data_IF_520827709975
#
_entry.id   IF_520827709975
#
_cell.length_a   1.000
_cell.length_b   1.000
_cell.length_c   1.000
_cell.angle_alpha   90.00
_cell.angle_beta   90.00
_cell.angle_gamma   90.00
#
_symmetry.space_group_name_H-M   'P 1'
#
loop_
_entity.id
_entity.type
_entity.pdbx_description
1 polymer ?
#
# COMPACT_ATOMS: atom_id res chain seq x y z
N UNK A 1 -6.27 19.51 10.52
CA UNK A 1 -5.35 18.87 10.10
C UNK A 1 -5.44 17.48 11.02
N UNK A 2 -5.54 16.45 10.28
CA UNK A 2 -5.31 15.21 11.35
C UNK A 2 -4.19 14.49 10.74
N UNK A 3 -2.77 14.77 11.36
CA UNK A 3 -1.56 14.24 11.57
C UNK A 3 -1.66 13.03 11.07
N UNK A 4 -1.62 12.15 12.23
CA UNK A 4 -1.75 10.56 11.73
C UNK A 4 -3.20 10.28 12.36
N UNK A 5 -4.00 9.36 11.45
CA UNK A 5 -5.27 8.75 11.50
C UNK A 5 -5.77 7.49 11.28
N UNK A 6 -4.60 6.38 11.32
CA UNK A 6 -4.44 5.17 11.20
C UNK A 6 -5.84 4.24 12.00
N UNK A 7 -6.33 4.81 13.06
CA UNK A 7 -7.04 3.97 13.53
C UNK A 7 -8.50 4.51 13.58
N UNK A 8 -8.47 5.78 13.07
CA UNK A 8 -9.83 6.42 12.51
C UNK A 8 -10.15 6.25 10.95
N UNK A 9 -9.15 5.86 10.06
CA UNK A 9 -8.97 5.21 8.93
C UNK A 9 -9.57 3.45 9.10
N UNK A 10 -8.89 3.07 9.91
CA UNK A 10 -9.34 1.36 9.88
C UNK A 10 -10.95 1.53 10.55
N UNK A 11 -11.34 2.52 11.89
CA UNK A 11 -12.61 2.09 11.75
C UNK A 11 -13.85 2.41 11.04
N UNK A 12 -13.38 3.20 9.71
CA UNK A 12 -13.98 3.24 8.58
C UNK A 12 -13.76 2.28 7.53
N UNK A 13 -13.31 0.92 8.20
CA UNK A 13 -13.13 -0.27 7.31
C UNK A 13 -13.70 -1.53 6.86
N UNK A 14 -13.51 -2.18 6.07
CA UNK A 14 -14.07 -3.83 6.17
C UNK A 14 -14.00 -4.45 7.73
N UNK A 15 -12.52 -4.34 8.11
CA UNK A 15 -12.42 -4.93 9.05
C UNK A 15 -12.75 -4.59 10.82
N UNK A 16 -13.41 -3.89 10.65
CA UNK A 16 -14.42 -2.99 11.62
C UNK A 16 -15.59 -3.62 12.03
N UNK A 17 -16.58 -3.40 10.73
CA UNK A 17 -17.90 -4.27 11.09
C UNK A 17 -17.97 -5.41 10.02
N UNK A 18 -16.86 -5.93 9.28
CA UNK A 18 -16.95 -6.81 8.99
C UNK A 18 -17.39 -8.12 9.41
N UNK A 19 -18.14 -8.52 10.38
CA UNK A 19 -17.51 -9.94 11.12
C UNK A 19 -16.91 -11.11 10.77
N UNK A 20 -17.08 -11.22 9.58
CA UNK A 20 -16.20 -12.81 8.94
C UNK A 20 -14.46 -11.96 8.77
N UNK A 21 -14.64 -10.63 8.08
CA UNK A 21 -13.37 -10.07 7.75
C UNK A 21 -12.72 -9.36 8.88
N UNK A 22 -13.58 -9.55 9.55
CA UNK A 22 -13.19 -8.54 11.28
C UNK A 22 -11.46 -8.79 11.78
N UNK A 23 -10.65 -7.50 11.69
CA UNK A 23 -9.37 -7.84 12.11
C UNK A 23 -8.91 -6.61 12.65
N UNK A 24 -8.25 -6.85 13.77
CA UNK A 24 -7.51 -5.96 15.05
C UNK A 24 -5.96 -5.68 14.23
N UNK A 25 -6.03 -4.85 15.26
CA UNK A 25 -4.08 -4.04 14.68
C UNK A 25 -3.30 -5.33 14.65
N UNK A 26 -3.38 -5.96 15.95
CA UNK A 26 -2.44 -7.03 16.46
C UNK A 26 -2.46 -8.38 15.20
N UNK A 27 -4.01 -8.54 15.06
CA UNK A 27 -3.53 -9.51 14.14
C UNK A 27 -2.77 -9.45 13.28
N UNK A 28 -2.29 -8.22 12.14
CA UNK A 28 -1.47 -7.83 11.30
C UNK A 28 -0.40 -7.57 11.77
N UNK A 29 0.03 -6.97 12.78
CA UNK A 29 0.96 -6.48 13.07
C UNK A 29 1.89 -7.17 14.77
N UNK A 30 0.94 -8.08 15.34
CA UNK A 30 1.50 -8.84 16.12
C UNK A 30 1.86 -10.32 15.55
N UNK A 31 2.08 -10.78 14.55
CA UNK A 31 1.97 -12.24 14.08
C UNK A 31 2.46 -13.16 15.39
N UNK A 32 1.92 -14.29 15.47
CA UNK A 32 2.62 -15.55 16.12
C UNK A 32 3.38 -15.90 15.34
N UNK A 33 4.74 -16.62 15.83
CA UNK A 33 5.51 -17.56 15.62
C UNK A 33 5.74 -18.43 14.87
N UNK A 34 4.49 -19.28 15.08
CA UNK A 34 4.02 -20.50 14.78
C UNK A 34 2.64 -20.55 14.53
N UNK A 35 1.60 -20.16 13.58
CA UNK A 35 0.55 -19.89 13.35
C UNK A 35 -0.20 -21.38 14.50
N UNK A 36 -1.18 -20.83 15.68
CA UNK A 36 -1.80 -22.09 16.11
C UNK A 36 -1.26 -23.21 16.51
N UNK A 37 0.07 -23.01 16.96
CA UNK A 37 0.89 -23.93 17.40
C UNK A 37 1.93 -23.79 18.07
N UNK A 38 2.54 -22.46 18.06
CA UNK A 38 3.60 -21.92 19.21
C UNK A 38 2.78 -22.08 20.38
N UNK A 39 3.69 -22.49 21.66
CA UNK A 39 3.29 -22.55 23.24
C UNK A 39 4.43 -21.91 23.53
N UNK A 40 4.54 -21.10 24.80
CA UNK A 40 5.32 -20.80 25.12
C UNK A 40 4.82 -20.39 26.99
N UNK A 41 5.97 -20.39 28.50
CA UNK A 41 5.98 -19.99 29.24
C UNK A 41 6.73 -18.37 29.47
N UNK A 42 5.35 -17.58 29.88
CA UNK A 42 5.27 -16.30 29.98
C UNK A 42 5.92 -15.61 31.01
N UNK A 43 6.81 -16.50 31.41
CA UNK A 43 7.63 -15.72 32.81
C UNK A 43 8.48 -16.76 33.25
N UNK A 44 9.97 -16.23 33.15
CA UNK A 44 11.02 -16.59 34.03
C UNK A 44 11.36 -16.72 35.54
N UNK A 45 11.87 -16.98 36.55
CA UNK A 45 11.83 -17.14 37.59
C UNK A 45 13.12 -16.21 37.95
N UNK A 46 13.28 -15.12 38.79
CA UNK A 46 13.84 -14.25 39.49
C UNK A 46 15.51 -14.65 39.14
N UNK A 47 16.24 -15.85 38.58
CA UNK A 47 17.40 -16.66 38.68
C UNK A 47 17.77 -16.30 36.99
N UNK A 48 16.26 -16.33 36.20
CA UNK A 48 16.51 -16.30 34.59
C UNK A 48 15.69 -18.20 34.09
N UNK A 49 15.90 -18.80 35.38
CA UNK A 49 15.38 -20.01 34.69
C UNK A 49 13.49 -20.12 34.97
N UNK A 50 13.72 -21.30 33.70
CA UNK A 50 11.69 -21.67 33.66
C UNK A 50 11.96 -22.70 34.31
N UNK A 51 10.23 -22.10 34.89
CA UNK A 51 9.35 -23.40 35.72
C UNK A 51 8.82 -24.22 35.02
N UNK A 52 9.42 -25.18 35.03
CA UNK A 52 8.66 -26.22 34.01
C UNK A 52 7.15 -26.76 35.05
N UNK A 53 6.81 -26.24 36.18
CA UNK A 53 5.67 -26.55 36.77
C UNK A 53 4.80 -25.36 35.78
N UNK A 54 4.97 -24.75 35.74
CA UNK A 54 4.46 -23.71 34.79
C UNK A 54 3.51 -23.81 33.69
N UNK A 55 2.18 -24.01 33.43
CA UNK A 55 1.45 -23.86 32.24
C UNK A 55 1.98 -23.24 31.04
N UNK A 56 2.20 -23.86 29.68
CA UNK A 56 2.29 -23.13 28.36
C UNK A 56 1.05 -22.18 28.24
N UNK A 57 1.34 -21.50 27.50
CA UNK A 57 0.17 -20.64 26.66
C UNK A 57 -0.07 -20.61 25.16
N UNK A 58 -1.16 -20.16 25.14
CA UNK A 58 -1.19 -20.30 23.29
C UNK A 58 -3.16 -19.64 23.30
N UNK A 59 -3.17 -18.57 22.39
CA UNK A 59 -2.21 -18.00 21.07
C UNK A 59 -0.88 -17.21 21.54
N UNK A 60 -0.12 -17.32 21.53
CA UNK A 60 1.32 -16.44 21.77
C UNK A 60 1.67 -15.38 20.46
N UNK A 61 1.23 -13.97 20.87
CA UNK A 61 1.76 -12.18 19.90
C UNK A 61 3.52 -12.18 19.97
N UNK A 62 3.79 -12.01 18.68
CA UNK A 62 5.35 -11.08 18.63
C UNK A 62 5.17 -9.71 19.17
N UNK A 63 5.97 -9.21 19.52
CA UNK A 63 6.06 -7.74 19.65
C UNK A 63 6.86 -6.98 18.46
N UNK A 64 6.61 -7.68 17.60
CA UNK A 64 7.47 -7.72 16.42
C UNK A 64 7.18 -6.26 15.43
N UNK A 65 5.81 -6.08 15.62
CA UNK A 65 5.18 -4.50 15.32
C UNK A 65 5.68 -4.44 14.10
N UNK A 66 5.53 -5.04 12.54
CA UNK A 66 6.23 -4.82 11.64
C UNK A 66 5.57 -3.50 10.85
N UNK A 67 6.39 -2.59 10.66
CA UNK A 67 5.56 -1.18 9.73
C UNK A 67 6.39 -1.67 8.60
N UNK A 68 6.41 0.07 7.89
CA UNK A 68 6.34 -0.02 6.62
C UNK A 68 8.20 0.91 6.60
N UNK A 69 8.90 0.93 7.64
CA UNK A 69 9.97 2.19 7.45
C UNK A 69 11.40 1.30 7.51
N UNK A 70 11.75 -0.03 6.58
CA UNK A 70 12.76 -0.68 6.65
C UNK A 70 14.09 0.26 6.13
N UNK A 71 14.09 1.12 5.72
CA UNK A 71 15.18 2.66 5.48
C UNK A 71 15.36 3.35 6.97
N UNK A 72 14.89 3.79 8.15
CA UNK A 72 15.14 4.02 9.05
C UNK A 72 15.40 3.04 9.93
N UNK A 73 15.20 1.61 9.98
CA UNK A 73 15.86 0.50 10.58
C UNK A 73 17.81 0.71 10.13
N UNK A 74 18.09 0.56 8.73
CA UNK A 74 19.16 0.55 7.89
C UNK A 74 19.91 1.87 8.65
N UNK A 75 19.68 2.96 8.32
CA UNK A 75 19.71 4.41 8.75
C UNK A 75 20.21 4.06 10.52
N UNK A 76 19.35 3.76 11.16
CA UNK A 76 19.81 3.05 12.49
C UNK A 76 21.00 2.10 12.37
N UNK A 77 20.95 1.09 11.53
CA UNK A 77 21.57 -0.01 11.92
C UNK A 77 23.47 0.49 11.72
N UNK A 78 22.91 1.42 10.49
CA UNK A 78 24.43 1.75 9.99
C UNK A 78 24.90 3.08 10.83
N UNK A 79 24.36 3.84 11.81
CA UNK A 79 24.65 4.77 12.71
C UNK A 79 24.67 4.95 13.94
N UNK A 80 25.00 3.17 14.40
CA UNK A 80 24.39 2.72 15.77
C UNK A 80 25.22 3.15 16.53
N UNK A 81 26.35 3.25 16.37
CA UNK A 81 27.34 3.76 17.13
C UNK A 81 27.56 5.46 17.44
N UNK A 82 27.22 6.15 16.78
CA UNK A 82 26.84 7.47 16.50
C UNK A 82 25.65 7.84 17.42
N UNK A 83 24.58 7.37 17.81
CA UNK A 83 23.64 7.32 17.75
C UNK A 83 23.53 6.39 19.33
N UNK A 84 24.09 6.29 19.83
CA UNK A 84 24.34 5.22 20.75
C UNK A 84 23.72 4.21 21.43
N UNK A 85 23.48 3.67 20.41
CA UNK A 85 22.63 2.51 20.08
C UNK A 85 23.19 1.04 20.18
N UNK A 86 24.65 0.95 19.86
CA UNK A 86 25.41 -0.28 19.80
C UNK A 86 25.24 -1.12 20.65
N UNK A 87 25.12 -0.89 21.78
CA UNK A 87 25.05 -1.82 23.16
C UNK A 87 23.16 -2.44 22.88
N UNK A 88 22.39 -1.79 22.26
CA UNK A 88 20.81 -2.21 22.45
C UNK A 88 20.36 -3.09 21.50
N UNK A 89 21.15 -3.80 20.28
CA UNK A 89 21.12 -4.70 19.10
C UNK A 89 22.44 -4.89 18.57
N UNK A 90 22.49 -6.03 17.70
CA UNK A 90 23.66 -6.51 17.12
C UNK A 90 23.41 -5.74 15.44
N UNK A 91 24.02 -6.18 15.18
CA UNK A 91 23.89 -5.72 13.12
C UNK A 91 22.69 -6.61 12.33
N UNK A 92 23.36 -7.68 13.10
CA UNK A 92 22.15 -8.93 12.35
C UNK A 92 20.72 -9.04 12.74
N UNK A 93 20.23 -8.29 14.18
CA UNK A 93 19.34 -8.15 14.74
C UNK A 93 18.27 -7.22 13.81
N UNK A 94 19.20 -6.32 13.46
CA UNK A 94 18.36 -5.09 12.76
C UNK A 94 18.58 -5.56 11.37
N UNK A 95 18.84 -6.40 10.49
CA UNK A 95 19.28 -7.05 9.46
C UNK A 95 18.11 -7.91 9.20
N UNK A 96 17.53 -8.59 10.37
CA UNK A 96 16.70 -9.97 10.70
C UNK A 96 15.19 -8.76 10.44
N UNK A 97 15.30 -7.62 11.03
CA UNK A 97 13.99 -6.83 10.87
C UNK A 97 13.55 -5.95 9.75
N UNK A 98 14.99 -5.67 8.88
CA UNK A 98 14.70 -4.82 8.01
C UNK A 98 13.80 -5.92 6.93
N UNK A 99 15.17 -7.28 6.80
CA UNK A 99 13.84 -8.35 5.88
C UNK A 99 12.88 -8.43 6.37
N UNK A 100 12.39 -8.59 7.37
CA UNK A 100 10.96 -8.61 8.20
C UNK A 100 9.85 -7.79 7.17
N UNK A 101 10.55 -6.95 7.67
CA UNK A 101 9.59 -5.05 7.25
C UNK A 101 9.75 -5.33 5.94
N UNK A 102 10.40 -5.80 4.78
CA UNK A 102 10.50 -5.69 3.41
C UNK A 102 9.44 -7.17 2.84
N UNK A 103 9.67 -8.30 3.43
CA UNK A 103 8.83 -9.23 2.89
C UNK A 103 7.76 -9.01 3.20
N UNK A 104 7.05 -8.02 4.54
CA UNK A 104 5.59 -7.49 5.36
C UNK A 104 5.05 -6.65 4.08
N UNK A 105 6.03 -5.59 3.83
CA UNK A 105 5.58 -4.80 2.61
C UNK A 105 5.36 -5.51 1.07
N UNK A 106 5.83 -6.15 0.56
CA UNK A 106 5.98 -7.03 -0.51
C UNK A 106 4.64 -8.51 -0.53
N UNK A 107 4.09 -8.54 0.65
CA UNK A 107 3.19 -9.83 0.62
C UNK A 107 1.96 -8.97 1.02
N UNK A 108 1.97 -7.99 1.80
CA UNK A 108 0.90 -8.03 2.92
C UNK A 108 0.21 -6.62 2.30
N UNK A 109 1.23 -5.23 2.01
CA UNK A 109 0.54 -4.19 1.83
C UNK A 109 -0.30 -3.57 0.70
N UNK A 110 -0.19 -3.83 0.05
CA UNK A 110 -0.53 -4.16 -1.56
C UNK A 110 -1.20 -5.55 -2.70
N UNK A 111 -1.89 -5.44 -3.21
CA UNK A 111 -1.86 -5.82 -4.81
C UNK A 111 -1.75 -5.17 -5.88
N UNK A 112 -0.91 -5.61 -6.89
CA UNK A 112 -1.42 -4.64 -8.26
C UNK A 112 -1.53 -5.63 -9.31
N UNK A 113 -2.35 -4.70 -10.28
CA UNK A 113 -2.73 -5.95 -11.59
C UNK A 113 -2.65 -4.64 -12.85
N UNK A 114 -1.94 -5.95 -14.17
CA UNK A 114 -2.47 -4.62 -15.22
C UNK A 114 -3.97 -5.51 -15.82
N UNK A 115 -4.95 -4.74 -15.62
CA UNK A 115 -6.15 -5.34 -15.98
C UNK A 115 -6.76 -5.05 -17.40
N UNK A 116 -5.94 -4.04 -17.99
CA UNK A 116 -6.34 -4.40 -19.40
C UNK A 116 -4.70 -3.84 -19.94
N UNK A 117 -4.12 -4.16 -21.17
CA UNK A 117 -3.77 -4.13 -22.22
C UNK A 117 -3.60 -4.37 -23.02
N UNK A 118 -4.27 -3.39 -24.34
CA UNK A 118 -4.27 -3.50 -25.21
C UNK A 118 -4.01 -2.33 -26.42
N UNK A 119 -3.95 -3.05 -27.76
CA UNK A 119 -3.41 -1.86 -28.74
C UNK A 119 -4.98 -0.98 -28.86
N UNK A 120 -5.25 0.08 -29.27
CA UNK A 120 -6.35 1.03 -29.82
C UNK A 120 -5.57 1.95 -30.60
N UNK A 121 -5.73 1.94 -32.26
CA UNK A 121 -4.57 2.80 -32.95
C UNK A 121 -3.09 2.44 -32.69
N UNK A 122 -2.85 3.83 -32.80
CA UNK A 122 -1.58 4.00 -32.80
C UNK A 122 -0.68 4.09 -30.60
N UNK A 123 -1.70 3.91 -29.95
CA UNK A 123 -1.24 3.96 -28.47
C UNK A 123 -1.96 2.45 -27.75
N UNK A 124 -0.92 2.04 -26.81
CA UNK A 124 -1.66 0.96 -26.12
C UNK A 124 -2.21 1.98 -24.76
N UNK A 125 -3.33 0.99 -24.69
CA UNK A 125 -4.40 1.14 -23.49
C UNK A 125 -4.16 0.29 -22.30
N UNK A 126 -3.89 0.95 -20.89
CA UNK A 126 -2.48 -0.06 -20.47
C UNK A 126 -3.76 0.61 -18.88
N UNK A 127 -4.34 -0.51 -18.27
CA UNK A 127 -4.76 0.03 -17.20
C UNK A 127 -4.27 -1.06 -15.97
N UNK A 128 -3.93 0.00 -14.84
CA UNK A 128 -2.75 -0.31 -13.77
C UNK A 128 -3.85 -0.50 -12.49
N UNK A 129 -4.78 -1.35 -12.25
CA UNK A 129 -5.06 -1.25 -10.67
C UNK A 129 -4.51 -1.98 -8.90
N UNK A 130 -4.16 -0.68 -8.71
CA UNK A 130 -3.96 -1.08 -7.15
C UNK A 130 -5.12 -1.12 -6.15
N UNK A 131 -4.34 -2.36 -5.22
CA UNK A 131 -5.33 -2.59 -4.37
C UNK A 131 -5.01 -2.67 -2.68
N UNK A 132 -5.47 -1.84 -2.51
CA UNK A 132 -5.25 -1.85 -0.71
C UNK A 132 -5.51 -3.30 0.12
N UNK A 133 -4.47 -3.78 0.54
CA UNK A 133 -5.15 -4.62 1.27
C UNK A 133 -4.63 -4.46 2.94
N UNK A 134 -4.43 -3.33 3.49
CA UNK A 134 -4.35 -2.74 4.83
C UNK A 134 -5.76 -2.55 5.07
N UNK A 135 -5.80 -2.47 6.21
CA UNK A 135 -6.86 -2.03 7.77
C UNK A 135 -6.98 -0.49 7.30
N UNK A 136 -6.33 0.29 6.70
CA UNK A 136 -6.19 1.80 7.12
C UNK A 136 -5.52 2.61 5.70
N UNK A 137 -5.16 4.07 5.53
CA UNK A 137 -5.01 4.18 3.92
C UNK A 137 -3.91 3.76 3.66
N UNK A 138 -3.13 3.27 2.24
CA UNK A 138 -1.87 3.43 2.12
C UNK A 138 -1.47 4.38 0.90
N UNK A 139 -0.21 4.81 1.76
CA UNK A 139 0.11 4.24 2.98
C UNK A 139 -0.55 5.01 4.21
N UNK A 140 -0.50 4.67 4.83
CA UNK A 140 -1.27 5.62 6.75
C UNK A 140 0.27 5.67 7.54
N UNK A 141 -0.47 7.21 8.87
CA UNK A 141 0.65 7.71 9.34
C UNK A 141 1.22 8.84 9.12
N UNK A 142 2.53 9.33 9.50
CA UNK A 142 3.10 10.77 9.72
C UNK A 142 3.18 10.53 7.63
N UNK A 143 2.60 11.84 7.66
CA UNK A 143 2.90 12.49 5.99
C UNK A 143 3.87 12.68 5.01
N UNK A 144 4.96 11.87 5.42
CA UNK A 144 6.32 11.99 4.65
C UNK A 144 6.30 11.14 3.39
N UNK A 145 5.17 10.08 4.05
CA UNK A 145 5.68 8.84 2.84
C UNK A 145 4.39 8.70 1.40
N UNK A 146 5.21 8.35 0.59
CA UNK A 146 4.54 8.41 -0.67
C UNK A 146 4.55 6.75 -1.10
N UNK A 147 3.82 6.57 -1.95
CA UNK A 147 3.87 5.30 -2.81
C UNK A 147 3.50 5.74 -4.67
N UNK A 148 4.04 4.95 -5.48
CA UNK A 148 4.03 5.56 -6.96
C UNK A 148 3.94 4.62 -7.77
N UNK A 149 3.30 4.67 -8.91
CA UNK A 149 4.01 3.55 -9.94
C UNK A 149 4.92 3.95 -10.94
N UNK A 150 5.60 2.78 -10.85
CA UNK A 150 6.99 2.50 -11.92
C UNK A 150 6.58 2.04 -13.31
N UNK A 151 6.36 2.61 -14.27
CA UNK A 151 5.55 2.01 -15.62
C UNK A 151 6.84 1.61 -16.78
N UNK A 152 6.97 0.87 -17.16
CA UNK A 152 7.62 0.56 -17.93
C UNK A 152 7.41 -0.38 -18.75
N UNK A 153 7.45 -0.03 -20.80
CA UNK A 153 7.11 -0.23 -21.80
C UNK A 153 8.05 -0.62 -22.74
N UNK A 154 8.41 -1.78 -22.68
CA UNK A 154 9.42 -2.32 -23.65
C UNK A 154 9.12 -2.56 -25.56
N UNK A 155 9.37 -2.53 -26.50
CA UNK A 155 9.14 -3.23 -28.03
C UNK A 155 9.87 -4.63 -27.89
N UNK A 156 9.75 -5.21 -29.06
CA UNK A 156 10.46 -6.23 -29.16
C UNK A 156 11.58 -6.67 -29.13
N UNK A 157 12.08 -5.48 -29.69
CA UNK A 157 14.00 -5.62 -29.74
C UNK A 157 13.93 -5.40 -27.88
N UNK A 158 13.32 -5.24 -26.85
CA UNK A 158 13.79 -4.81 -25.73
C UNK A 158 13.77 -3.56 -25.57
N UNK A 159 13.83 -2.26 -26.15
CA UNK A 159 14.16 -1.17 -26.03
C UNK A 159 13.10 0.09 -25.23
N UNK A 160 13.20 0.42 -24.35
CA UNK A 160 12.09 1.33 -23.30
C UNK A 160 11.86 2.58 -24.33
N UNK A 161 10.27 2.23 -25.01
CA UNK A 161 9.29 3.49 -25.63
C UNK A 161 8.77 3.73 -25.01
N UNK A 162 8.51 3.70 -23.54
CA UNK A 162 7.93 4.52 -22.37
C UNK A 162 8.43 4.17 -21.31
N UNK A 163 8.95 5.09 -19.96
CA UNK A 163 9.21 5.21 -18.77
C UNK A 163 8.82 5.82 -17.90
N UNK A 164 8.01 6.05 -16.66
CA UNK A 164 7.52 7.23 -15.93
C UNK A 164 7.95 6.31 -14.32
N UNK A 165 7.98 7.25 -13.72
CA UNK A 165 8.13 6.77 -11.96
C UNK A 165 9.20 6.17 -11.83
N UNK A 166 10.41 6.06 -13.04
CA UNK A 166 11.64 5.56 -12.06
C UNK A 166 12.36 6.38 -11.32
N UNK A 167 12.66 5.66 -10.02
CA UNK A 167 13.85 6.19 -9.44
C UNK A 167 15.04 6.29 -9.44
N UNK A 168 15.54 7.54 -9.02
CA UNK A 168 17.23 7.48 -8.98
C UNK A 168 17.78 6.63 -8.13
N UNK A 169 19.71 6.98 -8.01
CA UNK A 169 20.07 6.57 -6.60
C UNK A 169 20.42 7.66 -5.29
N UNK A 170 19.07 8.56 -5.63
CA UNK A 170 19.04 9.21 -4.69
C UNK A 170 17.70 9.27 -3.82
N UNK A 171 17.08 8.08 -4.30
CA UNK A 171 15.36 8.06 -3.93
C UNK A 171 14.40 9.31 -4.62
N UNK A 172 14.98 10.13 -5.50
CA UNK A 172 13.89 10.75 -6.36
C UNK A 172 13.51 10.44 -7.42
N UNK A 173 12.09 11.04 -7.89
CA UNK A 173 11.68 10.65 -9.22
C UNK A 173 11.89 12.00 -10.16
N UNK A 174 11.32 12.36 -11.33
CA UNK A 174 11.52 13.13 -11.99
C UNK A 174 10.48 14.01 -11.72
N UNK A 175 9.61 13.68 -11.21
CA UNK A 175 9.15 15.39 -10.74
C UNK A 175 9.53 16.01 -9.19
N UNK A 176 10.56 15.17 -8.72
CA UNK A 176 10.81 15.93 -7.40
C UNK A 176 11.63 16.89 -8.04
N UNK A 177 12.65 17.14 -8.64
CA UNK A 177 13.31 18.34 -9.27
C UNK A 177 12.40 19.48 -9.45
N UNK A 178 11.24 19.59 -9.53
CA UNK A 178 10.34 20.78 -9.56
C UNK A 178 9.52 21.20 -8.06
N UNK A 179 9.70 20.22 -7.30
CA UNK A 179 8.96 19.80 -6.06
C UNK A 179 9.90 20.26 -5.20
N UNK A 180 11.27 20.03 -5.09
CA UNK A 180 12.60 20.59 -4.52
C UNK A 180 12.75 21.81 -4.62
N UNK A 181 12.49 22.65 -5.49
CA UNK A 181 12.59 24.07 -5.54
C UNK A 181 12.06 25.51 -4.88
N UNK A 182 13.25 25.87 -4.35
CA UNK A 182 13.53 26.71 -3.09
C UNK A 182 12.16 27.52 -2.93
N UNK A 183 10.74 28.13 -3.91
CA UNK A 183 9.68 28.52 -3.34
C UNK A 183 9.14 27.49 -2.55
N UNK A 184 8.82 26.19 -3.34
CA UNK A 184 8.38 25.07 -2.63
C UNK A 184 8.86 24.64 -1.19
N UNK A 185 10.21 24.64 -0.61
CA UNK A 185 10.25 24.29 0.22
C UNK A 185 10.26 25.40 1.50
N UNK A 186 10.32 26.75 0.85
CA UNK A 186 10.43 28.08 2.17
C UNK A 186 9.33 27.86 2.74
N UNK A 187 9.36 28.31 4.09
CA UNK A 187 8.66 28.28 5.42
C UNK A 187 7.38 29.33 5.11
N UNK A 188 7.94 30.42 4.30
CA UNK A 188 7.11 31.36 4.08
C UNK A 188 7.44 32.43 2.48
N UNK A 189 6.28 31.58 1.80
CA UNK A 189 6.08 32.20 0.48
C UNK A 189 6.62 33.33 0.21
N UNK A 190 7.53 33.36 -0.95
CA UNK A 190 7.47 34.79 -1.63
C UNK A 190 6.15 35.48 -2.18
N UNK A 191 5.69 36.71 -1.99
CA UNK A 191 4.95 37.36 -3.15
C UNK A 191 4.55 36.80 -4.12
N UNK A 192 3.00 36.63 -4.62
CA UNK A 192 2.23 35.79 -5.92
C UNK A 192 2.95 34.57 -6.32
N UNK A 193 3.43 33.75 -4.82
CA UNK A 193 3.39 32.29 -4.72
C UNK A 193 2.18 31.15 -5.19
N UNK A 194 2.50 30.46 -6.39
CA UNK A 194 1.72 29.42 -6.45
C UNK A 194 1.73 27.93 -5.94
N UNK A 195 0.91 27.04 -5.45
CA UNK A 195 1.02 26.20 -5.23
C UNK A 195 1.77 25.07 -6.68
N UNK A 196 1.50 25.12 -7.74
CA UNK A 196 0.95 23.94 -8.84
C UNK A 196 1.94 23.50 -9.15
N UNK A 197 3.42 23.77 -9.39
CA UNK A 197 4.79 22.84 -9.42
C UNK A 197 5.37 22.05 -8.12
N UNK A 198 4.40 22.65 -7.12
CA UNK A 198 5.21 22.29 -6.12
C UNK A 198 4.86 20.57 -5.62
N UNK A 199 4.04 19.87 -6.19
CA UNK A 199 3.88 19.30 -5.85
C UNK A 199 2.97 17.79 -7.47
N UNK A 200 2.81 16.91 -7.21
CA UNK A 200 1.75 16.14 -8.95
C UNK A 200 0.80 16.13 -8.29
N UNK A 201 -0.55 16.54 -8.67
CA UNK A 201 -1.75 16.31 -8.93
C UNK A 201 -2.26 14.38 -8.73
N UNK A 202 -3.25 14.25 -8.83
CA UNK A 202 -3.89 12.98 -8.48
C UNK A 202 -3.76 12.89 -10.26
N UNK A 203 -3.40 11.54 -10.81
CA UNK A 203 -3.68 11.05 -12.09
C UNK A 203 -4.83 9.65 -12.39
N UNK A 204 -5.58 9.98 -12.70
CA UNK A 204 -6.60 9.54 -13.53
C UNK A 204 -6.31 8.68 -14.77
N UNK A 205 -4.99 9.70 -15.94
CA UNK A 205 -4.78 9.24 -16.51
C UNK A 205 -3.34 9.75 -17.18
N UNK A 206 -2.31 9.01 -17.38
CA UNK A 206 -1.15 9.43 -17.41
C UNK A 206 -0.90 9.02 -19.15
N UNK A 207 -0.38 9.98 -19.75
CA UNK A 207 0.15 10.38 -21.46
C UNK A 207 1.68 10.43 -21.69
N UNK A 208 2.37 10.84 -20.67
CA UNK A 208 3.75 11.24 -20.97
C UNK A 208 4.52 10.62 -19.90
N UNK A 209 5.67 10.16 -20.18
CA UNK A 209 7.16 10.19 -19.28
C UNK A 209 6.93 10.66 -18.07
N UNK A 210 6.82 11.91 -18.22
CA UNK A 210 6.92 13.08 -16.97
C UNK A 210 5.99 12.80 -16.08
N UNK A 211 4.65 12.62 -15.92
CA UNK A 211 3.44 12.39 -15.62
C UNK A 211 3.82 11.16 -14.22
N UNK A 212 3.34 10.81 -13.47
CA UNK A 212 3.68 9.70 -12.39
C UNK A 212 2.26 9.43 -11.63
N UNK A 213 1.74 8.78 -11.20
CA UNK A 213 0.81 8.34 -10.56
C UNK A 213 1.45 8.43 -8.73
N UNK A 214 1.41 9.44 -8.50
CA UNK A 214 1.88 9.90 -6.92
C UNK A 214 0.67 9.66 -5.73
N UNK A 215 0.68 9.05 -4.94
CA UNK A 215 -0.25 8.61 -3.89
C UNK A 215 0.70 9.13 -2.12
N UNK A 216 -0.08 10.18 -1.73
CA UNK A 216 0.54 10.89 -1.21
C UNK A 216 0.12 11.98 -0.08
N UNK A 217 0.47 12.53 1.36
CA UNK A 217 -0.48 13.71 1.31
C UNK A 217 0.46 15.05 1.00
N UNK A 218 -0.32 15.80 0.58
CA UNK A 218 0.26 17.37 0.04
C UNK A 218 -0.51 18.68 1.69
N UNK A 219 0.83 18.96 2.17
CA UNK A 219 0.09 19.49 3.49
C UNK A 219 0.11 21.06 3.11
N UNK A 220 -1.26 22.00 3.41
CA UNK A 220 -1.53 23.19 3.46
C UNK A 220 -1.37 24.01 4.85
N UNK A 221 -0.94 24.90 4.55
CA UNK A 221 -0.54 25.54 5.87
C UNK A 221 -2.08 26.81 5.64
N UNK A 222 -2.27 27.35 6.83
CA UNK A 222 -3.54 28.37 6.81
C UNK A 222 -3.66 29.63 6.13
N UNK A 223 -2.75 29.79 4.84
CA UNK A 223 -3.27 30.82 3.96
C UNK A 223 -3.67 29.64 2.56
N UNK A 224 -3.59 28.49 2.82
CA UNK A 224 -3.68 27.23 1.49
C UNK A 224 -2.08 27.12 0.70
N UNK A 225 -1.20 27.55 1.68
CA UNK A 225 0.08 27.11 0.71
C UNK A 225 0.80 26.19 1.25
N UNK A 226 1.49 25.37 0.65
CA UNK A 226 2.14 23.72 0.59
C UNK A 226 2.97 24.18 1.80
N UNK A 227 3.08 23.17 2.33
CA UNK A 227 3.79 23.45 3.81
C UNK A 227 4.69 21.60 3.17
N UNK A 228 5.89 21.78 4.15
CA UNK A 228 6.87 20.75 4.79
C UNK A 228 6.94 20.83 6.41
N UNK A 229 6.65 21.85 7.01
CA UNK A 229 6.09 21.96 8.63
C UNK A 229 5.06 21.66 9.01
N UNK A 230 5.43 20.60 9.40
CA UNK A 230 3.65 19.80 10.79
C UNK A 230 3.23 21.44 11.11
N UNK A 231 4.04 22.12 12.14
CA UNK A 231 3.42 22.86 13.37
C UNK A 231 2.87 23.78 12.13
N UNK A 232 2.72 23.79 10.70
CA UNK A 232 2.00 25.29 10.01
C UNK A 232 0.74 24.34 9.20
N UNK A 233 0.74 23.00 9.10
CA UNK A 233 -0.08 22.10 8.63
C UNK A 233 -1.41 22.73 9.05
N UNK A 234 -2.46 22.71 8.11
CA UNK A 234 -3.97 23.25 8.75
C UNK A 234 -4.75 22.25 7.74
N UNK A 235 -4.19 21.80 6.38
CA UNK A 235 -5.33 21.58 5.30
C UNK A 235 -4.74 20.22 4.85
N UNK A 236 -5.13 19.35 3.66
CA UNK A 236 -4.89 18.61 2.93
C UNK A 236 -5.47 19.24 1.81
N UNK A 237 -3.87 19.68 0.83
CA UNK A 237 -4.10 20.14 -0.38
C UNK A 237 -4.58 19.01 -1.25
N UNK A 238 -3.56 17.86 -1.29
CA UNK A 238 -3.91 16.45 -1.54
C UNK A 238 -3.94 15.07 -0.51
N UNK A 239 -4.99 14.78 -0.35
CA UNK A 239 -4.59 13.22 -0.17
C UNK A 239 -5.84 12.27 -1.15
N UNK A 240 -4.62 12.37 -1.36
CA UNK A 240 -4.89 11.07 -2.46
C UNK A 240 -4.76 9.66 -1.86
N UNK A 241 -4.09 9.17 -0.90
CA UNK A 241 -3.75 7.78 -0.57
C UNK A 241 -5.18 6.59 -0.70
N UNK A 242 -4.87 5.31 -1.32
CA UNK A 242 -5.95 4.71 -1.14
C UNK A 242 -6.33 4.16 -0.06
N UNK A 243 -7.89 4.62 0.65
CA UNK A 243 -8.34 4.03 1.34
C UNK A 243 -8.69 2.84 1.49
N UNK A 244 -8.96 2.01 3.12
CA UNK A 244 -9.26 0.40 3.14
C UNK A 244 -10.30 0.21 2.57
N UNK A 245 -10.43 -1.20 1.69
CA UNK A 245 -11.81 -1.84 1.50
C UNK A 245 -12.44 -1.53 2.16
N UNK A 246 -14.05 -1.01 2.04
CA UNK A 246 -15.00 -0.86 3.06
C UNK A 246 -15.42 0.71 3.21
N UNK A 247 -14.67 1.79 3.13
CA UNK A 247 -14.41 3.25 3.65
C UNK A 247 -15.29 3.67 2.44
N UNK A 248 -16.27 4.61 2.92
CA UNK A 248 -16.97 5.85 2.31
C UNK A 248 -16.98 6.91 3.26
N UNK A 249 -17.65 7.72 2.42
CA UNK A 249 -17.38 9.17 2.17
C UNK A 249 -18.52 9.51 3.79
N UNK A 250 -19.49 8.75 3.48
CA UNK A 250 -20.89 8.95 4.12
C UNK A 250 -20.36 8.28 6.03
N UNK A 251 -19.75 7.61 5.95
CA UNK A 251 -19.16 6.74 7.17
C UNK A 251 -18.33 7.46 7.67
N UNK A 252 -17.40 8.57 6.56
CA UNK A 252 -16.04 9.43 7.26
C UNK A 252 -16.67 10.70 7.78
N UNK A 253 -17.93 11.04 7.07
CA UNK A 253 -18.41 12.02 8.04
C UNK A 253 -19.15 11.64 9.39
N UNK A 254 -19.22 10.86 9.82
CA UNK A 254 -19.55 10.78 11.14
C UNK A 254 -18.34 9.98 12.20
N UNK A 255 -17.44 9.42 11.60
CA UNK A 255 -16.06 8.93 12.75
C UNK A 255 -15.17 10.14 12.24
N UNK A 256 -14.50 10.67 10.99
CA UNK A 256 -13.86 11.49 11.42
C UNK A 256 -13.96 12.61 9.67
N UNK A 257 -14.03 13.47 9.71
CA UNK A 257 -14.21 13.93 8.31
C UNK A 257 -13.08 14.57 7.49
N UNK A 258 -12.27 14.18 8.31
CA UNK A 258 -10.72 14.71 8.24
C UNK A 258 -10.06 13.55 7.36
N UNK A 259 -10.43 12.33 7.52
CA UNK A 259 -9.98 11.43 6.44
C UNK A 259 -10.06 11.27 5.87
N UNK A 260 -11.18 11.60 4.71
CA UNK A 260 -11.72 12.11 3.60
C UNK A 260 -10.93 12.06 2.17
N UNK A 261 -10.45 11.64 1.37
CA UNK A 261 -9.40 11.83 -0.04
C UNK A 261 -9.61 13.45 0.01
N UNK A 262 -8.43 13.86 -0.38
CA UNK A 262 -8.28 15.62 -0.88
C UNK A 262 -7.58 15.45 -2.43
N UNK A 263 -8.27 16.48 -3.41
CA UNK A 263 -7.63 16.37 -4.60
C UNK A 263 -7.19 15.04 -5.70
N UNK A 264 -8.77 14.34 -5.21
CA UNK A 264 -9.10 13.13 -6.13
C UNK A 264 -9.48 13.47 -7.21
N UNK A 265 -10.40 14.28 -7.51
CA UNK A 265 -11.50 15.10 -8.44
C UNK A 265 -12.54 14.44 -8.98
N UNK A 266 -12.62 14.29 -9.70
CA UNK A 266 -14.17 13.13 -10.54
C UNK A 266 -13.43 12.01 -10.97
N UNK A 267 -12.41 11.26 -10.32
CA UNK A 267 -12.38 9.99 -10.52
C UNK A 267 -13.01 9.24 -10.20
N UNK A 268 -13.54 7.89 -11.33
CA UNK A 268 -14.79 7.10 -11.16
C UNK A 268 -14.21 6.02 -10.62
N UNK A 269 -12.60 5.62 -10.59
CA UNK A 269 -12.36 4.69 -10.05
C UNK A 269 -11.42 4.08 -8.42
N UNK A 270 -11.64 5.55 -8.49
CA UNK A 270 -10.51 6.25 -6.85
C UNK A 270 -11.79 5.64 -5.53
N UNK A 271 -11.27 4.07 -5.22
CA UNK A 271 -12.03 4.08 -4.27
C UNK A 271 -13.42 3.49 -4.61
N UNK A 272 -13.74 3.28 -6.26
CA UNK A 272 -14.90 2.77 -6.83
C UNK A 272 -14.81 1.74 -7.37
N UNK A 273 -15.76 0.40 -7.39
CA UNK A 273 -16.08 -0.61 -8.29
C UNK A 273 -16.98 -0.91 -8.57
N UNK A 274 -17.65 -1.04 -9.60
CA UNK A 274 -18.82 -1.62 -10.22
C UNK A 274 -19.83 -0.73 -9.95
N UNK A 275 -19.63 0.60 -9.77
CA UNK A 275 -20.27 1.87 -9.07
C UNK A 275 -21.06 1.81 -8.01
N UNK A 276 -20.26 1.16 -7.11
CA UNK A 276 -20.23 1.45 -5.52
C UNK A 276 -18.83 1.78 -4.93
N UNK A 277 -18.92 2.33 -3.86
CA UNK A 277 -17.99 2.94 -3.16
C UNK A 277 -17.90 2.30 -2.14
N UNK A 278 -16.48 2.49 -1.80
CA UNK A 278 -15.30 1.25 -0.86
C UNK A 278 -14.69 0.28 -1.49
N UNK A 279 -14.59 0.38 -2.44
CA UNK A 279 -13.16 -0.59 -3.57
C UNK A 279 -11.86 -1.36 -2.47
N UNK A 280 -11.49 -0.02 -2.02
CA UNK A 280 -10.04 0.32 -1.54
C UNK A 280 -9.20 0.26 -2.45
N UNK A 281 -9.74 0.54 -3.87
CA UNK A 281 -8.82 0.28 -4.97
C UNK A 281 -8.50 1.70 -5.45
N UNK A 282 -7.57 1.70 -6.80
CA UNK A 282 -7.87 2.68 -7.79
C UNK A 282 -7.36 2.11 -9.23
N UNK A 283 -7.56 2.82 -10.47
CA UNK A 283 -6.94 2.38 -11.57
C UNK A 283 -6.66 3.44 -12.02
N UNK A 284 -5.18 3.54 -12.63
CA UNK A 284 -4.33 4.59 -13.39
C UNK A 284 -4.49 3.80 -14.75
N UNK A 285 -4.82 4.95 -16.00
CA UNK A 285 -5.15 4.34 -17.18
C UNK A 285 -3.91 5.29 -17.92
N UNK A 286 -2.88 4.75 -18.65
CA UNK A 286 -1.91 4.99 -19.35
C UNK A 286 -2.37 4.54 -20.52
N UNK A 287 -2.34 5.84 -21.52
CA UNK A 287 -1.94 5.81 -23.10
C UNK A 287 -0.86 5.85 -23.29
N UNK A 288 0.23 5.45 -24.07
CA UNK A 288 1.37 5.39 -24.65
C UNK A 288 1.59 5.14 -25.94
N UNK A 289 2.11 5.83 -26.88
CA UNK A 289 1.96 6.24 -28.05
C UNK A 289 3.07 4.65 -28.68
N UNK A 290 3.01 4.11 -29.57
CA UNK A 290 3.50 2.67 -29.52
C UNK A 290 4.45 2.96 -30.91
N UNK A 291 5.78 2.32 -31.22
CA UNK A 291 6.62 2.86 -32.24
C UNK A 291 6.36 2.33 -33.52
N UNK A 292 5.89 1.12 -33.03
CA UNK A 292 5.07 -0.06 -33.77
C UNK A 292 3.68 -0.61 -33.34
N UNK A 293 2.62 -0.43 -33.72
CA UNK A 293 1.57 -0.84 -33.20
C UNK A 293 0.98 -2.34 -33.74
N UNK A 294 2.11 -2.94 -34.87
CA UNK A 294 1.29 -4.31 -34.77
C UNK A 294 2.36 -5.58 -34.49
N UNK A 295 3.65 -4.88 -33.43
CA UNK A 295 4.48 -5.86 -32.92
C UNK A 295 3.99 -6.38 -31.30
N UNK A 296 4.48 -6.95 -30.84
CA UNK A 296 4.48 -7.12 -29.55
C UNK A 296 5.21 -6.31 -29.06
N UNK A 297 4.69 -5.62 -27.13
CA UNK A 297 5.29 -4.92 -26.36
C UNK A 297 5.52 -5.75 -25.02
N UNK A 298 5.80 -5.63 -24.16
CA UNK A 298 6.19 -5.49 -22.78
C UNK A 298 6.44 -4.58 -21.90
N UNK A 299 5.13 -5.25 -21.08
CA UNK A 299 4.48 -3.97 -19.46
C UNK A 299 5.44 -4.52 -18.48
N UNK A 300 5.78 -3.29 -18.15
CA UNK A 300 6.48 -3.62 -16.13
C UNK A 300 6.06 -2.88 -15.71
N UNK A 301 5.26 -3.09 -14.36
CA UNK A 301 4.93 -2.02 -13.47
C UNK A 301 5.38 -2.72 -12.11
N UNK A 302 5.74 -1.83 -11.91
CA UNK A 302 5.85 -1.66 -9.90
C UNK A 302 5.37 -0.59 -9.50
N UNK A 303 4.67 -1.36 -8.05
CA UNK A 303 4.16 -0.21 -6.47
C UNK A 303 5.57 -0.07 -5.63
N UNK A 304 6.15 1.17 -5.88
CA UNK A 304 7.02 1.64 -5.15
C UNK A 304 6.39 2.21 -4.39
N UNK A 305 7.78 2.40 -2.41
CA UNK A 305 7.21 3.04 -2.19
C UNK A 305 8.03 3.81 -1.18
N UNK A 306 8.35 5.01 -0.31
CA UNK A 306 9.15 5.54 0.57
C UNK A 306 8.80 6.21 1.45
N UNK A 307 9.22 5.74 3.10
CA UNK A 307 8.85 6.16 3.84
C UNK A 307 9.02 7.73 4.26
N UNK A 308 10.23 8.22 3.64
CA UNK A 308 10.31 10.13 3.37
C UNK A 308 10.82 9.98 2.28
N UNK A 309 9.83 11.35 1.96
CA UNK A 309 9.38 11.51 0.59
C UNK A 309 10.88 13.07 0.97
N UNK A 310 11.90 12.98 -0.35
CA UNK A 310 12.59 14.01 -0.42
C UNK A 310 12.39 15.22 0.16
N UNK A 311 11.31 15.83 0.07
CA UNK A 311 11.16 17.26 0.26
C UNK A 311 10.53 17.40 2.06
N UNK A 312 10.77 16.46 2.29
CA UNK A 312 10.47 16.50 3.94
C UNK A 312 11.71 16.39 4.67
N UNK A 313 12.92 15.81 3.66
CA UNK A 313 14.22 16.01 4.37
C UNK A 313 14.88 17.10 3.85
N UNK A 314 14.88 18.15 2.75
CA UNK A 314 15.21 18.89 2.35
C UNK A 314 14.38 20.33 2.90
N UNK A 315 13.01 20.23 3.15
CA UNK A 315 12.26 21.47 3.61
C UNK A 315 12.59 21.62 5.15
N UNK A 316 13.72 20.13 6.09
CA UNK A 316 13.80 20.46 7.19
C UNK A 316 14.79 22.13 7.37
N UNK A 317 14.39 23.29 7.86
CA UNK A 317 14.79 24.18 8.09
C UNK A 317 15.68 24.35 9.81
N UNK A 318 15.29 23.55 10.61
CA UNK A 318 16.32 23.76 11.69
C UNK A 318 17.72 23.36 11.60
N UNK A 319 18.51 24.22 11.94
CA UNK A 319 19.64 24.25 12.22
C UNK A 319 20.43 23.66 13.25
N UNK A 320 20.11 23.10 14.43
CA UNK A 320 20.49 21.99 15.36
C UNK A 320 21.73 20.99 14.73
N UNK A 321 22.49 20.72 16.05
CA UNK A 321 23.48 19.98 15.91
C UNK A 321 22.21 17.96 15.44
N UNK A 322 21.62 17.79 15.81
CA UNK A 322 20.37 16.96 15.49
C UNK A 322 20.33 16.67 13.91
N UNK A 323 19.59 17.57 13.83
CA UNK A 323 19.19 18.29 12.04
C UNK A 323 20.03 18.08 11.46
N UNK A 324 21.58 18.85 11.62
CA UNK A 324 22.14 18.73 10.53
C UNK A 324 23.24 16.87 10.48
N UNK A 325 23.29 16.19 11.81
CA UNK A 325 23.45 14.63 12.22
C UNK A 325 22.51 13.99 11.05
N UNK A 326 21.53 14.15 11.14
CA UNK A 326 20.23 13.48 10.62
C UNK A 326 20.65 13.60 8.91
N UNK A 327 20.93 14.73 8.28
CA UNK A 327 20.92 15.18 7.19
C UNK A 327 22.58 14.80 6.60
N UNK A 328 23.42 14.35 7.32
CA UNK A 328 24.15 14.13 7.02
C UNK A 328 24.06 12.35 6.40
N UNK A 329 23.51 12.07 7.91
CA UNK A 329 23.14 10.38 7.63
C UNK A 329 22.30 9.76 6.44
N UNK A 330 21.38 11.16 5.94
CA UNK A 330 20.57 10.85 5.11
C UNK A 330 21.44 10.76 3.57
N UNK A 331 22.62 11.63 3.69
CA UNK A 331 23.03 12.35 2.38
C UNK A 331 24.28 10.85 2.21
N UNK A 332 24.40 10.04 3.17
CA UNK A 332 25.12 8.90 3.14
C UNK A 332 24.47 7.86 2.93
N UNK A 333 23.59 7.52 3.29
CA UNK A 333 22.26 6.65 2.63
C UNK A 333 21.18 7.12 2.09
N UNK A 334 20.69 7.55 0.97
CA UNK A 334 19.82 8.21 0.63
C UNK A 334 18.14 7.46 1.01
N UNK A 335 17.16 7.72 1.16
CA UNK A 335 16.01 7.09 1.23
C UNK A 335 15.82 6.11 -0.07
N UNK A 336 16.16 5.08 0.00
CA UNK A 336 15.56 3.97 -1.10
C UNK A 336 14.07 3.72 -1.65
N UNK A 337 13.65 3.45 -2.50
CA UNK A 337 12.26 2.85 -3.04
C UNK A 337 12.30 1.29 -2.58
N UNK A 338 11.08 0.93 -1.67
CA UNK A 338 10.66 -0.29 -1.60
C UNK A 338 9.91 -0.62 -2.42
N UNK A 339 9.71 -2.23 -2.37
CA UNK A 339 8.67 -2.86 -3.81
C UNK A 339 7.55 -3.24 -2.64
N UNK A 340 6.42 -2.97 -3.27
CA UNK A 340 5.16 -3.38 -2.32
C UNK A 340 4.52 -4.80 -3.09
N UNK A 341 4.43 -4.28 -4.54
CA UNK A 341 3.79 -5.02 -5.41
C UNK A 341 4.40 -5.09 -7.27
N UNK A 342 4.24 -6.05 -7.92
CA UNK A 342 4.72 -5.92 -8.97
C UNK A 342 3.88 -6.52 -10.18
N UNK A 343 3.69 -6.24 -11.39
CA UNK A 343 2.63 -6.88 -12.22
C UNK A 343 3.23 -6.75 -13.47
N UNK A 344 3.29 -7.54 -14.63
CA UNK A 344 3.40 -7.68 -16.13
C UNK A 344 2.33 -8.31 -16.96
N UNK A 345 2.90 -7.33 -18.05
CA UNK A 345 1.83 -7.66 -19.48
C UNK A 345 2.20 -7.88 -20.30
N UNK A 346 1.84 -8.47 -21.77
CA UNK A 346 2.48 -8.27 -23.17
C UNK A 346 0.83 -7.49 -24.00
N UNK A 347 1.18 -6.47 -24.58
CA UNK A 347 0.12 -6.22 -25.67
C UNK A 347 0.98 -6.62 -26.74
N UNK A 348 0.15 -8.20 -27.12
CA UNK A 348 0.19 -8.67 -28.67
C UNK A 348 -0.42 -8.05 -29.46
N UNK A 349 0.07 -8.02 -30.93
CA UNK A 349 -0.97 -7.88 -32.25
C UNK A 349 -2.21 -8.23 -31.87
N UNK A 350 -2.96 -7.64 -32.70
CA UNK A 350 -3.93 -7.76 -32.57
C UNK A 350 -4.56 -9.02 -33.72
N UNK A 351 -4.69 -10.77 -32.99
CA UNK A 351 -5.10 -11.53 -34.07
C UNK A 351 -5.95 -11.38 -35.07
N UNK A 352 -6.02 -11.12 -36.42
CA UNK A 352 -6.95 -10.91 -37.18
C UNK A 352 -7.95 -12.19 -36.97
N UNK A 353 -9.38 -11.66 -36.80
CA UNK A 353 -10.20 -12.81 -36.82
C UNK A 353 -10.27 -14.07 -37.55
N UNK A 354 -9.83 -15.03 -37.23
CA UNK A 354 -9.76 -15.89 -37.58
C UNK A 354 -10.31 -17.71 -37.40
N UNK A 355 -11.74 -17.96 -37.89
CA UNK A 355 -12.21 -18.41 -37.49
C UNK A 355 -11.15 -20.04 -37.52
N UNK A 356 -10.84 -20.96 -36.79
CA UNK A 356 -10.08 -21.87 -36.80
C UNK A 356 -10.64 -22.96 -35.80
N UNK A 357 -10.99 -23.82 -36.33
CA UNK A 357 -11.97 -25.12 -35.18
C UNK A 357 -10.70 -26.14 -34.91
N UNK A 358 -9.99 -26.29 -33.69
CA UNK A 358 -8.87 -27.35 -33.44
C UNK A 358 -9.01 -28.22 -32.21
N UNK A 359 -9.41 -28.85 -31.91
CA UNK A 359 -9.19 -29.66 -30.84
C UNK A 359 -7.89 -29.97 -30.27
N UNK A 360 -7.99 -30.09 -29.27
CA UNK A 360 -7.22 -30.76 -28.10
C UNK A 360 -7.43 -31.90 -27.26
N UNK A 361 -7.09 -32.97 -27.98
CA UNK A 361 -7.21 -34.40 -26.30
C UNK A 361 -6.04 -34.50 -25.90
N UNK A 362 -6.77 -34.53 -24.54
CA UNK A 362 -5.47 -35.17 -23.77
C UNK A 362 -5.27 -36.92 -23.31
N UNK A 363 -4.52 -37.49 -23.94
CA UNK A 363 -3.92 -38.73 -23.11
C UNK A 363 -3.71 -38.64 -21.60
N UNK A 364 -4.40 -40.20 -21.80
CA UNK A 364 -4.47 -40.85 -20.34
C UNK A 364 -2.90 -41.75 -19.54
N UNK A 365 -2.53 -42.19 -18.81
CA UNK A 365 -1.63 -42.85 -18.24
C UNK A 365 -1.20 -41.99 -17.07
N UNK A 366 -0.91 -42.69 -16.35
CA UNK A 366 -1.40 -43.70 -15.10
C UNK A 366 -1.73 -43.13 -13.59
N UNK A 367 -2.39 -43.84 -12.69
CA UNK A 367 -2.30 -44.28 -11.56
C UNK A 367 -1.72 -45.61 -10.65
N UNK A 368 -0.79 -45.79 -9.61
CA UNK A 368 -1.78 -46.00 -8.49
C UNK A 368 -2.35 -45.17 -7.19
N UNK A 369 -3.45 -45.94 -6.89
CA UNK A 369 -4.22 -45.90 -5.24
C UNK A 369 -3.21 -46.43 -4.15
N UNK A 370 -4.12 -46.34 -3.34
CA UNK A 370 -5.53 -46.48 -2.70
C UNK A 370 -4.70 -45.85 -0.98
N UNK A 371 -6.46 -45.00 -0.46
CA UNK A 371 -7.56 -45.77 0.24
C UNK A 371 -8.77 -45.46 0.76
N UNK A 372 -9.76 -45.82 0.21
CA UNK A 372 -11.23 -45.59 0.43
C UNK A 372 -11.43 -45.46 2.08
N UNK A 373 -13.01 -45.11 2.52
CA UNK A 373 -13.59 -44.78 1.97
C UNK A 373 -14.48 -43.93 2.53
N UNK A 374 -15.94 -42.71 1.31
CA UNK A 374 -17.11 -42.41 2.34
C UNK A 374 -18.25 -43.82 2.03
N UNK A 375 -19.49 -43.75 2.78
CA UNK A 375 -20.41 -44.13 2.56
C UNK A 375 -21.70 -42.95 2.71
N UNK A 376 -22.17 -43.07 1.29
CA UNK A 376 -23.75 -43.18 1.24
C UNK A 376 -24.66 -43.97 1.92
N UNK A 377 -25.86 -43.32 2.51
CA UNK A 377 -27.51 -43.11 1.68
C UNK A 377 -27.98 -43.15 2.64
N UNK A 378 -28.85 -43.07 2.28
CA UNK A 378 -30.94 -42.66 1.79
C UNK A 378 -31.51 -42.01 2.44
N UNK A 379 -32.74 -41.17 1.56
CA UNK A 379 -33.53 -40.67 1.76
C UNK A 379 -34.81 -41.11 2.53
N UNK A 380 -35.65 -39.88 3.39
CA UNK A 380 -37.42 -40.02 2.92
C UNK A 380 -38.01 -38.87 3.23
N UNK A 381 -38.87 -38.36 2.84
CA UNK A 381 -39.66 -37.21 3.41
C UNK A 381 -41.13 -37.78 4.37
N UNK A 382 -41.60 -36.37 5.41
CA UNK A 382 -42.72 -36.65 5.52
C UNK A 382 -43.75 -34.83 6.02
N UNK A 383 -44.86 -34.85 5.65
CA UNK A 383 -45.13 -33.74 6.46
C UNK A 383 -45.52 -33.49 7.58
N UNK A 384 -46.04 -31.92 7.57
CA UNK A 384 -46.28 -31.30 8.92
C UNK A 384 -46.99 -30.28 9.40
N UNK A 385 -47.92 -29.74 8.55
CA UNK A 385 -48.38 -28.89 8.78
C UNK A 385 -48.24 -27.96 10.36
N UNK A 386 -47.99 -26.70 10.61
CA UNK A 386 -48.98 -26.05 10.78
C UNK A 386 -48.55 -24.44 11.27
N UNK A 387 -49.08 -23.13 10.80
CA UNK A 387 -49.38 -21.61 10.80
C UNK A 387 -49.50 -21.58 12.77
N UNK A 388 -49.23 -20.43 13.66
CA UNK A 388 -49.69 -19.47 14.65
C UNK A 388 -49.15 -18.54 14.72
N UNK A 389 -49.25 -16.94 14.07
CA UNK A 389 -48.46 -16.52 14.86
C UNK A 389 -49.85 -15.50 16.00
N UNK A 390 -49.52 -14.39 16.57
CA UNK A 390 -48.63 -13.39 17.43
C UNK A 390 -49.53 -13.38 18.80
N UNK A 391 -48.19 -12.79 20.05
CA UNK A 391 -48.80 -12.15 21.18
C UNK A 391 -48.06 -11.62 22.23
N UNK A 392 -48.27 -10.68 23.04
CA UNK A 392 -47.59 -10.51 23.39
C UNK A 392 -47.41 -9.62 25.11
N UNK A 393 -46.34 -9.46 25.69
CA UNK A 393 -46.72 -8.67 26.94
C UNK A 393 -45.49 -8.59 28.16
N UNK A 394 -44.54 -7.32 28.00
CA UNK A 394 -44.35 -7.24 29.74
C UNK A 394 -43.22 -7.13 30.47
N UNK A 395 -42.53 -6.44 30.77
CA UNK A 395 -42.24 -5.77 31.80
C UNK A 395 -42.07 -6.46 33.21
N UNK A 396 -40.85 -6.48 33.92
CA UNK A 396 -40.76 -5.90 34.84
C UNK A 396 -39.91 -6.88 35.91
N UNK A 397 -38.29 -6.18 36.00
CA UNK A 397 -37.55 -5.67 36.97
C UNK A 397 -36.31 -4.88 37.16
#
# INVERSE_FOLDING_TARGET
>A
FLEQGPFLEWQNSLYFTGASKAQQCQDCHMPEPAAGTYQTRIATRPDGTVNTQWPERSPFYTHSMVGGNAYLLELLRDNRVALEIGNSTTVAGFDEKIAETRAFLSSSAADLAVTQAVVAGVDALIDVRITNKTGHKLPTGYPSRRMWLHVTVRDAANQVIFESGAPNAQGEISTDTTRLATDCLARTKPPGFVNGSCYELHRDVITLPSQVAIYETVLGDTNDDITHVLLHANSYLKDNRIPPKGFTLGQADVIEPQTKPAGVGADPDFNFENGGEGSGSDTVHYRVTLNDPDDSHSVSVRLLYQPIQPAFIDGLHATGTQVTSFKQMVAASPPGAELLASANAVIGVAGAAGSGGGGCALGRGGRPDPLFPALLLVATAWLGLRRRQPGPHREQK
#
